data_IF_102860228102
#
_entry.id   IF_102860228102
#
_cell.length_a   1.000
_cell.length_b   1.000
_cell.length_c   1.000
_cell.angle_alpha   90.00
_cell.angle_beta   90.00
_cell.angle_gamma   90.00
#
_symmetry.space_group_name_H-M   'P 1'
#
loop_
_entity.id
_entity.type
_entity.pdbx_description
1 polymer ?
#
# COMPACT_ATOMS: atom_id res chain seq x y z
N UNK A 1 17.41 -4.75 1.80
CA UNK A 1 16.68 -3.29 2.36
C UNK A 1 16.24 -2.55 1.17
N UNK A 2 14.55 -1.65 2.06
CA UNK A 2 13.88 -1.56 1.30
C UNK A 2 13.93 0.15 1.43
N UNK A 3 13.97 0.84 0.32
CA UNK A 3 13.77 2.26 -0.18
C UNK A 3 12.73 2.92 0.03
N UNK A 4 12.24 3.29 0.79
CA UNK A 4 10.76 4.60 0.81
C UNK A 4 10.99 4.80 -0.12
N UNK A 5 11.43 5.82 -0.26
CA UNK A 5 11.47 6.95 -1.54
C UNK A 5 11.87 6.15 -2.96
N UNK A 6 12.18 5.03 -3.51
CA UNK A 6 11.57 4.27 -4.44
C UNK A 6 10.04 3.61 -4.61
N UNK A 7 9.88 3.19 -3.21
CA UNK A 7 8.47 2.36 -3.45
C UNK A 7 7.52 4.07 -3.42
N UNK A 8 7.74 5.26 -3.16
CA UNK A 8 6.76 6.34 -2.97
C UNK A 8 6.74 6.86 -4.40
N UNK A 9 8.00 7.05 -5.01
CA UNK A 9 7.89 6.94 -6.86
C UNK A 9 7.25 6.08 -7.40
N UNK A 10 7.17 4.72 -7.11
CA UNK A 10 6.14 3.90 -7.73
C UNK A 10 4.92 3.79 -7.16
N UNK A 11 4.38 4.16 -6.28
CA UNK A 11 3.23 4.10 -5.85
C UNK A 11 2.34 5.45 -6.61
N UNK A 12 3.12 6.63 -6.40
CA UNK A 12 2.23 7.80 -6.25
C UNK A 12 1.02 7.81 -7.59
N UNK A 13 2.18 7.60 -8.56
CA UNK A 13 1.44 7.71 -9.74
C UNK A 13 -0.02 6.80 -10.09
N UNK A 14 0.38 5.68 -9.80
CA UNK A 14 -0.51 4.52 -9.77
C UNK A 14 -1.99 4.90 -8.50
N UNK A 15 -1.72 6.02 -7.50
CA UNK A 15 -2.74 6.28 -6.30
C UNK A 15 -3.52 7.53 -6.65
N UNK A 16 -2.81 8.01 -7.72
CA UNK A 16 -3.04 9.46 -8.33
C UNK A 16 -3.93 8.52 -9.22
N UNK A 17 -3.70 7.78 -10.02
CA UNK A 17 -4.65 7.41 -11.30
C UNK A 17 -5.91 6.86 -10.75
N UNK A 18 -5.73 6.24 -9.78
CA UNK A 18 -7.24 5.88 -9.21
C UNK A 18 -7.71 6.69 -7.90
N UNK A 19 -6.91 7.85 -8.10
CA UNK A 19 -7.95 8.13 -6.69
C UNK A 19 -7.38 7.66 -4.85
N UNK A 20 -6.47 6.84 -4.75
CA UNK A 20 -6.30 6.63 -3.18
C UNK A 20 -6.42 7.47 -2.59
N UNK A 21 -7.12 7.86 -1.49
CA UNK A 21 -6.40 8.78 -0.85
C UNK A 21 -5.22 8.88 0.19
N UNK A 22 -4.70 7.83 0.58
CA UNK A 22 -3.51 6.98 1.22
C UNK A 22 -3.05 6.25 1.06
N UNK A 23 -1.59 5.58 0.98
CA UNK A 23 -0.79 4.69 0.92
C UNK A 23 0.14 4.30 1.65
N UNK A 24 -0.20 3.53 2.41
CA UNK A 24 0.86 3.08 4.01
C UNK A 24 1.83 1.73 3.71
N UNK A 25 3.10 1.65 4.04
CA UNK A 25 3.79 -0.01 3.58
C UNK A 25 3.62 -0.50 5.40
N UNK A 26 3.54 -1.62 4.93
CA UNK A 26 3.43 -2.24 6.74
C UNK A 26 4.23 -3.54 6.33
N UNK A 27 4.03 -4.55 7.74
CA UNK A 27 5.05 -5.58 7.44
C UNK A 27 6.81 -5.35 7.74
N UNK A 28 6.78 -6.62 6.94
CA UNK A 28 8.62 -6.62 6.92
C UNK A 28 9.42 -5.79 6.11
N UNK A 29 8.92 -5.03 5.30
CA UNK A 29 9.29 -4.31 4.71
C UNK A 29 9.42 -2.57 5.32
N UNK A 30 8.31 -2.63 5.86
CA UNK A 30 8.21 -1.58 6.69
C UNK A 30 9.12 -1.12 7.73
N UNK A 31 9.47 -2.22 8.74
CA UNK A 31 10.09 -2.84 9.47
C UNK A 31 11.86 -2.92 9.37
N UNK A 32 11.85 -3.25 8.02
CA UNK A 32 13.44 -2.85 7.04
C UNK A 32 13.93 -4.37 7.88
N UNK A 33 12.85 -5.50 7.82
CA UNK A 33 13.06 -6.80 8.18
C UNK A 33 13.17 -7.62 6.91
N UNK A 34 12.85 -7.06 5.94
CA UNK A 34 12.58 -7.94 4.95
C UNK A 34 13.52 -8.43 3.80
N UNK A 35 13.55 -9.46 3.05
CA UNK A 35 14.47 -10.10 2.67
C UNK A 35 14.27 -9.62 0.97
N UNK A 36 14.79 -10.15 -0.26
CA UNK A 36 14.24 -9.54 -1.88
C UNK A 36 13.09 -10.72 -2.08
N UNK A 37 13.11 -12.06 -1.14
CA UNK A 37 11.61 -12.58 -1.68
C UNK A 37 10.62 -11.90 -1.04
N UNK A 38 10.59 -10.83 -0.39
CA UNK A 38 9.35 -10.55 0.91
C UNK A 38 8.58 -9.66 -0.01
N UNK A 39 7.12 -10.27 0.20
CA UNK A 39 6.05 -8.99 -0.39
C UNK A 39 5.96 -7.92 0.34
N UNK A 40 5.40 -6.89 -0.77
CA UNK A 40 4.74 -5.76 -0.12
C UNK A 40 3.55 -6.00 0.35
N UNK A 41 3.36 -5.44 1.76
CA UNK A 41 2.37 -5.12 2.07
C UNK A 41 2.07 -3.76 1.98
N UNK A 42 0.79 -3.60 1.81
CA UNK A 42 0.29 -2.12 1.98
C UNK A 42 -1.23 -1.92 2.32
N UNK A 43 -1.67 -0.35 3.68
CA UNK A 43 -2.83 -0.74 3.95
C UNK A 43 -3.41 0.98 2.99
N UNK A 44 -4.68 0.87 2.53
CA UNK A 44 -4.65 1.93 1.56
C UNK A 44 -6.04 2.81 2.24
N UNK A 45 -6.43 3.77 2.56
CA UNK A 45 -7.16 4.53 2.16
C UNK A 45 -8.45 4.68 0.94
N UNK A 46 -9.47 4.32 0.97
CA UNK A 46 -9.78 3.79 -0.62
C UNK A 46 -10.12 5.24 -1.55
N UNK A 47 -10.74 6.44 -0.95
CA UNK A 47 -10.96 7.27 -1.94
C UNK A 47 -11.58 7.31 -3.11
N UNK A 48 -11.37 7.33 -4.04
CA UNK A 48 -12.46 7.48 -5.28
C UNK A 48 -12.61 6.12 -5.67
N UNK A 49 -11.98 4.89 -5.09
CA UNK A 49 -11.49 3.64 -5.57
C UNK A 49 -13.13 3.29 -4.40
N UNK A 50 -14.33 2.71 -5.42
CA UNK A 50 -15.36 2.11 -5.03
C UNK A 50 -16.00 0.62 -5.65
N UNK A 51 -14.80 0.43 -6.59
CA UNK A 51 -15.32 -1.33 -6.82
C UNK A 51 -14.44 -2.36 -6.40
N UNK A 52 -14.92 -3.28 -6.49
CA UNK A 52 -13.60 -4.69 -6.73
C UNK A 52 -13.10 -4.70 -7.50
N UNK A 53 -13.64 -4.35 -9.31
CA UNK A 53 -12.86 -4.05 -9.99
C UNK A 53 -11.72 -2.82 -10.25
N UNK A 54 -11.83 -2.06 -9.54
CA UNK A 54 -10.79 -1.00 -9.46
C UNK A 54 -10.28 -1.15 -8.57
N UNK A 55 -10.63 -1.87 -7.50
CA UNK A 55 -9.27 -1.72 -6.42
C UNK A 55 -8.44 -3.08 -6.65
N UNK A 56 -9.02 -4.65 -7.50
CA UNK A 56 -8.12 -5.48 -8.47
C UNK A 56 -7.35 -4.82 -9.44
N UNK A 57 -7.58 -3.89 -10.28
CA UNK A 57 -6.95 -3.06 -11.65
C UNK A 57 -5.58 -2.59 -10.94
N UNK A 58 -6.00 -1.43 -9.66
CA UNK A 58 -5.10 -1.22 -8.42
C UNK A 58 -3.64 -1.72 -7.89
N UNK A 59 -4.19 -3.26 -7.86
CA UNK A 59 -3.19 -4.43 -7.01
C UNK A 59 -2.06 -4.69 -8.32
N UNK A 60 -3.24 -5.08 -9.54
CA UNK A 60 -2.26 -5.53 -10.37
C UNK A 60 -1.70 -4.46 -11.37
N UNK A 61 -1.75 -3.17 -10.90
CA UNK A 61 -0.75 -2.20 -11.70
C UNK A 61 0.42 -2.22 -10.59
N UNK A 62 0.21 -2.51 -9.14
CA UNK A 62 1.57 -2.47 -8.41
C UNK A 62 2.15 -3.26 -8.31
N UNK A 63 1.65 -4.90 -8.52
CA UNK A 63 2.46 -6.29 -8.82
C UNK A 63 3.06 -5.49 -9.98
N UNK A 64 2.50 -5.72 -11.02
CA UNK A 64 3.41 -5.15 -12.10
C UNK A 64 4.88 -4.38 -11.89
N UNK A 65 4.30 -3.05 -11.31
CA UNK A 65 5.49 -1.67 -10.83
C UNK A 65 6.35 -2.27 -9.42
N UNK A 66 6.03 -3.57 -9.28
CA UNK A 66 6.99 -3.74 -8.17
C UNK A 66 7.59 -5.63 -8.52
N UNK A 67 7.08 -6.12 -9.08
CA UNK A 67 7.93 -7.30 -9.97
C UNK A 67 7.47 -8.43 -8.83
N UNK A 68 6.46 -8.30 -8.16
CA UNK A 68 6.51 -9.29 -6.95
C UNK A 68 4.89 -9.23 -6.54
N UNK A 69 4.26 -10.26 -5.72
CA UNK A 69 2.91 -9.97 -5.22
C UNK A 69 3.06 -8.78 -4.61
N UNK A 70 2.07 -8.33 -3.90
CA UNK A 70 1.53 -6.92 -3.26
C UNK A 70 0.06 -7.67 -2.76
N UNK A 71 0.54 -7.03 -1.37
CA UNK A 71 -1.26 -7.58 -0.29
C UNK A 71 -1.66 -6.29 0.02
N UNK A 72 -2.64 -6.06 -0.23
CA UNK A 72 -3.56 -4.80 -0.15
C UNK A 72 -4.53 -4.97 0.72
N UNK A 73 -4.51 -4.36 1.83
CA UNK A 73 -5.68 -4.05 2.65
C UNK A 73 -6.50 -2.93 2.64
N UNK A 74 -7.86 -2.76 2.75
CA UNK A 74 -8.17 -1.42 3.24
C UNK A 74 -8.55 -0.88 4.47
N UNK A 75 -8.41 0.32 4.94
CA UNK A 75 -8.29 0.82 6.26
C UNK A 75 -10.19 0.96 6.78
N UNK A 76 -10.54 0.47 5.70
CA UNK A 76 -11.96 0.09 6.60
C UNK A 76 -12.37 -1.47 6.84
N UNK A 77 -11.58 -2.09 7.38
CA UNK A 77 -11.70 -3.24 8.17
C UNK A 77 -11.91 -3.10 9.35
N UNK A 78 -13.02 -4.21 9.28
CA UNK A 78 -13.80 -4.10 11.05
C UNK A 78 -12.84 -4.52 12.30
N UNK A 79 -11.42 -4.90 11.54
CA UNK A 79 -10.25 -5.48 12.69
C UNK A 79 -9.83 -4.45 13.07
N UNK A 80 -10.50 -3.75 14.46
CA UNK A 80 -10.04 -2.42 14.86
C UNK A 80 -8.66 -2.81 15.43
N UNK A 81 -8.42 -3.89 16.31
CA UNK A 81 -7.04 -4.28 16.67
C UNK A 81 -6.16 -4.76 15.74
N UNK A 82 -6.28 -4.98 14.63
CA UNK A 82 -5.96 -5.42 13.65
C UNK A 82 -4.58 -4.22 13.18
N UNK A 83 -5.81 -3.03 13.35
CA UNK A 83 -4.92 -1.88 12.17
C UNK A 83 -4.12 -0.63 12.92
N UNK A 84 -4.72 -0.90 14.42
CA UNK A 84 -4.15 -0.21 15.51
C UNK A 84 -2.40 -0.55 15.26
N UNK A 85 -2.24 -2.60 15.29
CA UNK A 85 -1.22 -2.91 15.12
C UNK A 85 -0.22 -2.36 13.87
N UNK A 86 -0.94 -2.13 12.77
CA UNK A 86 -0.42 -1.68 11.83
C UNK A 86 -0.08 -0.10 12.16
N UNK A 87 -0.21 0.53 12.73
CA UNK A 87 -0.31 1.77 12.59
C UNK A 87 1.13 1.75 13.23
N UNK A 88 1.10 1.23 14.21
CA UNK A 88 2.37 1.29 14.70
C UNK A 88 3.68 1.70 13.99
N UNK A 89 3.67 0.50 13.05
CA UNK A 89 5.07 -0.06 12.00
C UNK A 89 4.62 0.47 10.70
N UNK A 90 3.59 1.45 10.51
CA UNK A 90 3.27 1.57 9.13
C UNK A 90 4.43 2.94 8.14
N UNK A 91 4.71 3.09 7.22
CA UNK A 91 5.39 3.95 6.40
C UNK A 91 4.39 4.77 5.39
N UNK A 92 4.21 6.02 5.74
CA UNK A 92 3.18 6.44 4.42
C UNK A 92 4.20 6.32 3.44
N UNK A 93 3.52 6.19 2.39
CA UNK A 93 4.39 6.23 0.97
C UNK A 93 3.80 7.38 0.20
N UNK A 94 2.49 7.42 -0.01
CA UNK A 94 1.41 8.23 -0.90
C UNK A 94 0.46 9.01 0.28
N UNK A 95 0.35 9.91 0.11
CA UNK A 95 -0.61 10.61 1.00
C UNK A 95 -1.91 12.26 -0.44
N UNK A 96 -2.72 11.39 -0.89
CA UNK A 96 -2.96 13.07 -1.61
C UNK A 96 -3.48 13.98 -0.98
N UNK A 97 -3.25 15.15 -1.12
CA UNK A 97 -3.25 16.95 -0.98
C UNK A 97 -4.63 16.83 -1.50
N UNK A 98 -5.53 17.28 -0.43
CA UNK A 98 -6.87 17.78 -0.70
C UNK A 98 -7.01 19.13 0.07
#
# INVERSE_FOLDING_TARGET
MTDIKHISKKVAPIAKKYGADRVALFGSRAKNTDTETSDYDFIISKGKIQSLFQLASFIDELEKAFGTNVDVITDTSDNALFLEQIKKDEVVVYESKR
#
